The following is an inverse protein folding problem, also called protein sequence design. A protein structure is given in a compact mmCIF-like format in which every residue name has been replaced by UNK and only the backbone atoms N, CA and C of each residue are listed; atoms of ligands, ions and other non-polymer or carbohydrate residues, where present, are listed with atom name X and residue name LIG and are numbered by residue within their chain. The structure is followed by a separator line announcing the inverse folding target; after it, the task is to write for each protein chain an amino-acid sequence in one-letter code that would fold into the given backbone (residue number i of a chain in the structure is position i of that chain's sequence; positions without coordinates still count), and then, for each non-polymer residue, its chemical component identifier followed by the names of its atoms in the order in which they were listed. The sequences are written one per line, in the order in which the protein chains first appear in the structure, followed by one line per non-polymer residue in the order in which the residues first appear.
data_IF_734779273363
#
_entry.id   IF_734779273363
#
_cell.length_a   1.000
_cell.length_b   1.000
_cell.length_c   1.000
_cell.angle_alpha   90.00
_cell.angle_beta   90.00
_cell.angle_gamma   90.00
#
_symmetry.space_group_name_H-M   'P 1'
#
loop_
_entity.id
_entity.type
_entity.pdbx_description
1 polymer ?
2 water ?
#
# COMPACT_ATOMS: atom_id res chain seq x y z
N UNK A 1 -2.19 8.74 -20.04
CA UNK A 1 -1.72 9.10 -18.71
C UNK A 1 -0.45 9.95 -18.84
N UNK A 2 -0.18 10.80 -17.86
CA UNK A 2 0.89 11.79 -18.02
C UNK A 2 2.26 11.18 -17.74
N UNK A 3 3.30 11.97 -18.04
CA UNK A 3 4.65 11.46 -17.89
C UNK A 3 5.03 11.36 -16.43
N UNK A 4 4.50 12.24 -15.60
CA UNK A 4 4.76 12.20 -14.18
C UNK A 4 3.46 12.14 -13.40
N UNK A 5 3.44 11.29 -12.38
CA UNK A 5 2.38 11.25 -11.39
C UNK A 5 3.03 11.23 -10.02
N UNK A 6 2.48 11.99 -9.09
CA UNK A 6 2.97 12.00 -7.72
C UNK A 6 1.77 12.38 -6.86
N UNK A 7 1.09 11.38 -6.31
CA UNK A 7 -0.11 11.63 -5.53
C UNK A 7 0.13 12.43 -4.27
N UNK A 8 1.37 12.52 -3.80
CA UNK A 8 1.66 13.41 -2.67
C UNK A 8 1.38 14.86 -3.05
N UNK A 9 1.66 15.23 -4.31
CA UNK A 9 1.45 16.60 -4.75
C UNK A 9 -0.01 16.93 -4.87
N UNK A 10 -0.88 15.92 -4.88
CA UNK A 10 -2.31 16.13 -5.00
C UNK A 10 -3.04 15.82 -3.71
N UNK A 11 -2.35 16.00 -2.58
CA UNK A 11 -2.90 15.83 -1.25
C UNK A 11 -3.57 14.50 -0.97
N UNK A 12 -3.09 13.41 -1.59
CA UNK A 12 -3.74 12.11 -1.48
C UNK A 12 -2.92 11.09 -0.71
N UNK A 13 -1.85 11.52 -0.04
CA UNK A 13 -0.95 10.62 0.67
C UNK A 13 -0.75 11.13 2.08
N UNK A 14 -0.99 10.26 3.06
CA UNK A 14 -0.77 10.62 4.45
C UNK A 14 0.70 10.45 4.80
N UNK A 15 1.10 10.91 5.98
CA UNK A 15 2.50 10.78 6.39
C UNK A 15 2.99 9.34 6.38
N UNK A 16 4.30 9.18 6.19
CA UNK A 16 4.92 7.85 6.19
C UNK A 16 4.78 7.18 7.55
N UNK A 17 4.46 5.89 7.51
CA UNK A 17 4.23 5.12 8.72
C UNK A 17 5.38 4.14 8.95
N UNK A 18 5.41 3.56 10.14
CA UNK A 18 6.38 2.54 10.49
C UNK A 18 5.62 1.32 10.98
N UNK A 19 5.75 0.22 10.23
CA UNK A 19 5.06 -1.00 10.62
C UNK A 19 5.72 -1.63 11.84
N UNK A 20 6.94 -1.22 12.17
CA UNK A 20 7.58 -1.82 13.30
C UNK A 20 8.02 -3.22 12.98
N UNK A 21 8.15 -4.01 14.04
CA UNK A 21 8.63 -5.37 13.91
C UNK A 21 7.55 -6.27 13.34
N UNK A 22 6.30 -5.82 13.42
CA UNK A 22 5.14 -6.57 12.98
C UNK A 22 5.11 -6.74 11.46
N UNK A 23 4.78 -7.94 11.00
CA UNK A 23 4.64 -8.15 9.57
C UNK A 23 3.31 -7.66 9.04
N UNK A 24 3.04 -6.37 9.19
CA UNK A 24 1.75 -5.80 8.82
C UNK A 24 1.83 -4.95 7.57
N UNK A 25 2.92 -5.06 6.81
CA UNK A 25 3.04 -4.30 5.57
C UNK A 25 1.81 -4.46 4.69
N UNK A 26 1.20 -5.66 4.69
CA UNK A 26 0.04 -5.88 3.83
C UNK A 26 -1.10 -4.93 4.19
N UNK A 27 -1.26 -4.65 5.49
CA UNK A 27 -2.28 -3.72 5.95
C UNK A 27 -1.89 -2.27 5.68
N UNK A 28 -0.61 -1.94 5.85
CA UNK A 28 -0.17 -0.58 5.55
C UNK A 28 -0.36 -0.26 4.08
N UNK A 29 0.04 -1.18 3.20
CA UNK A 29 -0.15 -1.00 1.76
C UNK A 29 -1.63 -0.78 1.43
N UNK A 30 -2.51 -1.66 1.93
CA UNK A 30 -3.94 -1.46 1.66
C UNK A 30 -4.42 -0.10 2.15
N UNK A 31 -4.03 0.27 3.38
CA UNK A 31 -4.50 1.53 3.94
C UNK A 31 -4.03 2.71 3.11
N UNK A 32 -2.79 2.65 2.60
CA UNK A 32 -2.31 3.74 1.74
C UNK A 32 -3.27 3.91 0.58
N UNK A 33 -3.68 2.78 -0.01
CA UNK A 33 -4.56 2.88 -1.16
C UNK A 33 -5.97 3.36 -0.78
N UNK A 34 -6.43 3.04 0.42
CA UNK A 34 -7.75 3.54 0.84
C UNK A 34 -7.70 5.04 1.10
N UNK A 35 -6.70 5.52 1.85
CA UNK A 35 -6.54 6.96 2.06
C UNK A 35 -6.48 7.70 0.72
N UNK A 36 -5.80 7.11 -0.26
CA UNK A 36 -5.68 7.77 -1.54
C UNK A 36 -7.03 7.83 -2.25
N UNK A 37 -7.73 6.70 -2.32
CA UNK A 37 -8.98 6.69 -3.06
C UNK A 37 -10.05 7.54 -2.35
N UNK A 38 -10.01 7.63 -1.01
CA UNK A 38 -10.98 8.48 -0.32
C UNK A 38 -10.69 9.94 -0.64
N UNK A 39 -9.42 10.32 -0.70
CA UNK A 39 -9.10 11.69 -1.09
C UNK A 39 -9.54 11.97 -2.53
N UNK A 40 -9.24 11.04 -3.44
CA UNK A 40 -9.61 11.23 -4.84
C UNK A 40 -11.12 11.39 -5.00
N UNK A 41 -11.91 10.59 -4.29
CA UNK A 41 -13.36 10.64 -4.46
C UNK A 41 -14.05 11.73 -3.65
N UNK A 42 -13.53 12.11 -2.48
CA UNK A 42 -14.25 13.01 -1.59
C UNK A 42 -13.58 14.35 -1.35
N UNK A 43 -12.30 14.50 -1.67
CA UNK A 43 -11.58 15.74 -1.46
C UNK A 43 -10.92 15.89 -0.11
N UNK A 44 -11.13 14.95 0.81
CA UNK A 44 -10.59 15.01 2.16
C UNK A 44 -9.54 13.92 2.31
N UNK A 45 -8.39 14.28 2.87
CA UNK A 45 -7.35 13.32 3.21
C UNK A 45 -7.48 12.94 4.68
N UNK A 46 -7.76 11.67 4.94
CA UNK A 46 -7.87 11.16 6.30
C UNK A 46 -6.94 9.98 6.48
N UNK A 47 -6.62 9.67 7.73
CA UNK A 47 -5.88 8.46 8.04
C UNK A 47 -6.83 7.38 8.52
N UNK A 48 -6.64 6.18 8.01
CA UNK A 48 -7.48 5.05 8.35
C UNK A 48 -6.62 4.01 9.05
N UNK A 49 -7.29 3.00 9.58
CA UNK A 49 -6.71 2.12 10.57
C UNK A 49 -6.04 0.91 9.92
N UNK A 50 -4.71 0.88 9.94
CA UNK A 50 -4.02 -0.38 9.63
C UNK A 50 -4.34 -1.45 10.67
N UNK A 51 -4.45 -1.05 11.94
CA UNK A 51 -4.69 -2.01 13.01
C UNK A 51 -6.02 -2.73 12.82
N UNK A 52 -7.04 -2.01 12.35
CA UNK A 52 -8.33 -2.65 12.13
C UNK A 52 -8.21 -3.78 11.12
N UNK A 53 -7.47 -3.56 10.03
CA UNK A 53 -7.30 -4.62 9.05
C UNK A 53 -6.48 -5.75 9.62
N UNK A 54 -5.43 -5.39 10.35
CA UNK A 54 -4.58 -6.38 11.00
C UNK A 54 -5.41 -7.30 11.89
N UNK A 55 -6.32 -6.73 12.69
CA UNK A 55 -7.11 -7.49 13.66
C UNK A 55 -8.22 -8.27 12.98
N UNK A 56 -8.82 -7.70 11.94
CA UNK A 56 -10.11 -8.15 11.44
C UNK A 56 -10.04 -8.91 10.13
N UNK A 57 -8.92 -8.84 9.40
CA UNK A 57 -8.84 -9.59 8.14
C UNK A 57 -8.55 -11.05 8.46
N UNK A 58 -9.62 -11.84 8.45
CA UNK A 58 -9.61 -13.25 8.79
C UNK A 58 -8.91 -14.11 7.75
N UNK A 59 -8.63 -13.56 6.56
CA UNK A 59 -7.84 -14.27 5.55
C UNK A 59 -6.35 -14.03 5.72
N UNK A 60 -5.97 -12.87 6.25
CA UNK A 60 -4.58 -12.58 6.55
C UNK A 60 -4.20 -13.24 7.86
N UNK A 61 -2.93 -13.10 8.26
CA UNK A 61 -2.42 -13.78 9.45
C UNK A 61 -1.86 -12.80 10.48
N UNK A 62 -2.46 -11.63 10.59
CA UNK A 62 -1.95 -10.66 11.55
C UNK A 62 -0.54 -10.24 11.22
N UNK A 63 0.34 -10.28 12.22
CA UNK A 63 1.74 -9.92 12.04
C UNK A 63 2.57 -11.00 11.36
N UNK A 64 1.99 -12.14 11.03
CA UNK A 64 2.74 -13.13 10.29
C UNK A 64 2.56 -13.00 8.79
N UNK A 65 1.98 -11.89 8.34
CA UNK A 65 1.80 -11.59 6.94
C UNK A 65 0.33 -11.69 6.58
N UNK A 66 0.04 -11.37 5.33
CA UNK A 66 -1.34 -11.27 4.91
C UNK A 66 -1.43 -10.81 3.48
N UNK A 67 -2.64 -10.42 3.07
CA UNK A 67 -2.92 -10.20 1.67
C UNK A 67 -3.50 -8.81 1.53
N UNK A 68 -2.83 -7.90 0.85
CA UNK A 68 -3.43 -6.58 0.57
C UNK A 68 -4.78 -6.69 -0.11
N UNK A 69 -4.96 -7.67 -1.00
CA UNK A 69 -6.25 -7.83 -1.66
C UNK A 69 -7.34 -8.19 -0.66
N UNK A 70 -7.00 -9.00 0.34
CA UNK A 70 -7.99 -9.38 1.34
C UNK A 70 -8.39 -8.19 2.20
N UNK A 71 -7.41 -7.38 2.62
CA UNK A 71 -7.70 -6.18 3.38
C UNK A 71 -8.55 -5.21 2.59
N UNK A 72 -8.28 -5.09 1.29
CA UNK A 72 -9.09 -4.18 0.50
C UNK A 72 -10.51 -4.73 0.32
N UNK A 73 -10.64 -6.05 0.20
CA UNK A 73 -11.96 -6.67 0.22
C UNK A 73 -12.69 -6.35 1.52
N UNK A 74 -12.00 -6.51 2.65
CA UNK A 74 -12.61 -6.22 3.95
C UNK A 74 -13.12 -4.79 4.02
N UNK A 75 -12.35 -3.84 3.50
CA UNK A 75 -12.81 -2.45 3.52
C UNK A 75 -13.99 -2.25 2.57
N UNK A 76 -14.05 -3.02 1.49
CA UNK A 76 -15.18 -2.87 0.59
C UNK A 76 -16.45 -3.52 1.11
N UNK A 77 -16.36 -4.55 1.95
CA UNK A 77 -17.57 -5.24 2.39
C UNK A 77 -18.05 -4.82 3.77
N UNK A 78 -17.20 -4.18 4.57
CA UNK A 78 -17.65 -3.53 5.80
C UNK A 78 -17.30 -2.06 5.77
N UNK A 79 -16.03 -1.73 5.85
CA UNK A 79 -15.60 -0.36 5.92
C UNK A 79 -14.34 -0.32 6.74
N UNK A 80 -13.94 0.89 7.13
CA UNK A 80 -12.71 1.05 7.89
C UNK A 80 -12.87 2.26 8.79
N UNK A 81 -12.23 2.20 9.95
CA UNK A 81 -12.25 3.30 10.89
C UNK A 81 -11.07 4.23 10.67
N UNK A 82 -11.21 5.44 11.20
CA UNK A 82 -10.09 6.37 11.20
C UNK A 82 -8.95 5.78 12.00
N UNK A 83 -7.74 6.16 11.62
CA UNK A 83 -6.57 5.64 12.32
C UNK A 83 -6.62 6.00 13.79
N UNK A 84 -7.02 7.24 14.11
CA UNK A 84 -7.04 7.68 15.51
C UNK A 84 -8.08 6.92 16.31
N UNK A 85 -9.22 6.58 15.70
CA UNK A 85 -10.22 5.78 16.40
C UNK A 85 -9.68 4.39 16.73
N UNK A 86 -8.76 3.88 15.91
CA UNK A 86 -8.30 2.50 15.96
C UNK A 86 -6.81 2.53 15.66
N UNK A 87 -6.01 3.04 16.59
CA UNK A 87 -4.60 3.31 16.30
C UNK A 87 -3.79 2.04 16.21
N UNK A 88 -2.61 2.19 15.62
CA UNK A 88 -1.73 1.07 15.34
C UNK A 88 -0.97 0.70 16.59
N UNK A 89 -0.99 -0.58 16.93
CA UNK A 89 -0.37 -1.06 18.14
C UNK A 89 0.80 -1.98 17.85
N UNK A 90 0.97 -2.40 16.59
CA UNK A 90 2.12 -3.21 16.24
C UNK A 90 1.99 -4.64 16.72
N UNK A 91 0.77 -5.06 17.08
CA UNK A 91 0.48 -6.42 17.53
C UNK A 91 -0.96 -6.74 17.16
N UNK A 92 -1.20 -7.98 16.78
CA UNK A 92 -2.56 -8.39 16.46
C UNK A 92 -3.34 -8.57 17.75
N UNK A 93 -4.56 -8.05 17.76
CA UNK A 93 -5.47 -8.16 18.88
C UNK A 93 -6.80 -8.69 18.34
N UNK A 94 -7.79 -8.78 19.22
CA UNK A 94 -9.13 -9.13 18.78
C UNK A 94 -9.69 -8.03 17.89
N UNK A 95 -10.47 -8.44 16.89
CA UNK A 95 -11.16 -7.48 16.04
C UNK A 95 -12.12 -6.61 16.84
N UNK A 96 -11.90 -5.30 16.79
CA UNK A 96 -12.67 -4.35 17.59
C UNK A 96 -13.51 -3.39 16.75
N UNK A 97 -13.71 -3.67 15.46
CA UNK A 97 -14.54 -2.82 14.60
C UNK A 97 -15.93 -2.62 15.19
N UNK A 98 -16.56 -3.70 15.64
CA UNK A 98 -17.90 -3.58 16.22
C UNK A 98 -17.91 -2.66 17.44
N UNK A 99 -16.84 -2.66 18.23
CA UNK A 99 -16.77 -1.81 19.41
C UNK A 99 -16.33 -0.39 19.12
N UNK A 100 -16.03 -0.04 17.88
CA UNK A 100 -15.51 1.30 17.64
C UNK A 100 -16.50 2.17 16.89
N UNK A 101 -17.76 1.80 16.91
CA UNK A 101 -18.78 2.62 16.32
C UNK A 101 -18.83 2.40 14.82
N UNK A 102 -19.64 3.21 14.14
CA UNK A 102 -19.80 3.05 12.69
C UNK A 102 -18.51 3.31 11.94
N UNK A 103 -18.34 2.61 10.82
CA UNK A 103 -17.11 2.74 10.06
C UNK A 103 -16.99 4.15 9.49
N UNK A 104 -15.74 4.61 9.34
CA UNK A 104 -15.49 5.96 8.86
C UNK A 104 -15.62 6.07 7.35
N UNK A 105 -15.23 5.02 6.62
CA UNK A 105 -15.27 5.00 5.17
C UNK A 105 -15.54 3.58 4.70
N UNK A 106 -16.06 3.47 3.49
CA UNK A 106 -16.32 2.16 2.91
C UNK A 106 -16.12 2.28 1.41
N UNK A 107 -15.55 1.25 0.80
CA UNK A 107 -15.35 1.24 -0.65
C UNK A 107 -16.33 0.25 -1.27
N UNK A 108 -16.25 0.11 -2.59
CA UNK A 108 -17.23 -0.71 -3.29
C UNK A 108 -16.61 -1.96 -3.88
N UNK A 109 -15.29 -2.09 -3.80
CA UNK A 109 -14.65 -3.30 -4.27
C UNK A 109 -13.16 -3.11 -4.38
N UNK A 110 -12.52 -4.09 -5.00
CA UNK A 110 -11.08 -4.10 -5.17
C UNK A 110 -10.82 -4.72 -6.53
N UNK A 111 -10.07 -4.02 -7.37
CA UNK A 111 -9.68 -4.54 -8.66
C UNK A 111 -8.19 -4.87 -8.64
N UNK A 112 -7.79 -5.82 -9.46
CA UNK A 112 -6.40 -6.21 -9.63
C UNK A 112 -5.87 -5.67 -10.95
N UNK A 113 -4.66 -5.14 -10.91
CA UNK A 113 -3.95 -4.83 -12.15
C UNK A 113 -3.54 -6.13 -12.83
N UNK A 114 -3.54 -6.13 -14.17
CA UNK A 114 -2.90 -7.24 -14.87
C UNK A 114 -1.47 -7.41 -14.36
N UNK A 115 -1.10 -8.59 -13.87
CA UNK A 115 0.26 -8.75 -13.34
C UNK A 115 1.30 -8.78 -14.45
N UNK A 116 2.54 -8.47 -14.06
CA UNK A 116 3.70 -8.57 -14.94
C UNK A 116 3.53 -7.67 -16.16
N UNK A 117 2.98 -6.48 -15.94
CA UNK A 117 2.62 -5.56 -17.02
C UNK A 117 2.85 -4.15 -16.49
N UNK A 118 3.96 -3.54 -16.90
CA UNK A 118 4.33 -2.23 -16.36
C UNK A 118 3.28 -1.17 -16.70
N UNK A 119 2.88 -1.10 -17.96
CA UNK A 119 1.93 -0.08 -18.35
C UNK A 119 0.60 -0.22 -17.63
N UNK A 120 0.17 -1.46 -17.39
CA UNK A 120 -1.07 -1.66 -16.66
C UNK A 120 -0.94 -1.10 -15.25
N UNK A 121 0.24 -1.29 -14.65
CA UNK A 121 0.46 -0.76 -13.32
C UNK A 121 0.51 0.76 -13.35
N UNK A 122 1.20 1.32 -14.34
CA UNK A 122 1.24 2.77 -14.48
C UNK A 122 -0.15 3.35 -14.69
N UNK A 123 -0.97 2.67 -15.49
CA UNK A 123 -2.33 3.15 -15.71
C UNK A 123 -3.11 3.24 -14.41
N UNK A 124 -2.97 2.24 -13.54
CA UNK A 124 -3.69 2.32 -12.28
C UNK A 124 -3.14 3.44 -11.41
N UNK A 125 -1.82 3.66 -11.44
CA UNK A 125 -1.26 4.69 -10.57
C UNK A 125 -1.75 6.06 -11.00
N UNK A 126 -1.91 6.27 -12.30
CA UNK A 126 -2.46 7.52 -12.81
C UNK A 126 -3.88 7.77 -12.33
N UNK A 127 -4.59 6.72 -11.91
CA UNK A 127 -5.91 6.91 -11.31
C UNK A 127 -5.85 7.04 -9.81
N UNK A 128 -4.86 6.41 -9.15
CA UNK A 128 -4.88 6.30 -7.70
C UNK A 128 -3.67 5.57 -7.16
N UNK A 129 -3.35 5.73 -5.88
CA UNK A 129 -2.32 4.87 -5.28
C UNK A 129 -2.75 3.41 -5.35
N UNK A 130 -1.77 2.53 -5.57
CA UNK A 130 -2.03 1.12 -5.84
C UNK A 130 -1.20 0.31 -4.85
N UNK A 131 -1.77 -0.78 -4.36
CA UNK A 131 -1.01 -1.69 -3.51
C UNK A 131 -0.17 -2.60 -4.39
N UNK A 132 1.14 -2.67 -4.12
CA UNK A 132 2.06 -3.49 -4.91
C UNK A 132 2.91 -4.30 -3.94
N UNK A 133 3.57 -5.33 -4.47
CA UNK A 133 4.44 -6.16 -3.65
C UNK A 133 5.84 -6.16 -4.25
N UNK A 134 6.82 -6.48 -3.41
CA UNK A 134 8.19 -6.50 -3.88
C UNK A 134 9.04 -7.36 -2.95
N UNK A 135 10.26 -7.64 -3.42
CA UNK A 135 11.28 -8.32 -2.64
C UNK A 135 12.05 -7.30 -1.82
N UNK A 136 11.87 -7.33 -0.51
CA UNK A 136 12.57 -6.41 0.37
C UNK A 136 13.68 -7.08 1.18
N UNK A 137 13.90 -8.38 0.99
CA UNK A 137 14.85 -9.11 1.84
C UNK A 137 16.30 -8.74 1.55
N UNK A 138 16.60 -8.29 0.33
CA UNK A 138 17.98 -7.98 -0.01
C UNK A 138 18.51 -6.80 0.79
N UNK A 139 19.77 -6.91 1.24
CA UNK A 139 20.39 -5.80 1.95
C UNK A 139 20.41 -4.54 1.09
N UNK A 140 20.50 -4.68 -0.23
CA UNK A 140 20.55 -3.50 -1.08
C UNK A 140 19.27 -2.68 -0.93
N UNK A 141 18.12 -3.37 -0.91
CA UNK A 141 16.84 -2.72 -0.65
C UNK A 141 16.73 -2.26 0.79
N UNK A 142 17.18 -3.12 1.71
CA UNK A 142 17.08 -2.82 3.13
C UNK A 142 17.84 -1.54 3.47
N UNK A 143 19.00 -1.32 2.83
CA UNK A 143 19.90 -0.21 3.13
C UNK A 143 19.69 1.00 2.22
N UNK A 144 18.67 0.97 1.36
CA UNK A 144 18.45 2.05 0.40
C UNK A 144 18.35 3.40 1.10
N UNK A 145 19.09 4.39 0.59
CA UNK A 145 19.06 5.76 1.09
C UNK A 145 18.47 6.75 0.12
N UNK A 146 18.54 6.48 -1.17
CA UNK A 146 18.01 7.43 -2.12
C UNK A 146 18.50 7.13 -3.51
N UNK A 147 17.89 7.83 -4.44
CA UNK A 147 18.15 7.66 -5.85
C UNK A 147 17.15 6.72 -6.45
N UNK A 148 17.30 6.50 -7.75
CA UNK A 148 16.43 5.56 -8.42
C UNK A 148 17.01 4.17 -8.23
N UNK A 149 16.31 3.35 -7.46
CA UNK A 149 16.79 2.03 -7.08
C UNK A 149 16.62 1.06 -8.23
N UNK A 150 17.70 0.38 -8.61
CA UNK A 150 17.69 -0.60 -9.68
C UNK A 150 17.94 -2.02 -9.17
N UNK A 151 18.07 -2.19 -7.85
CA UNK A 151 18.53 -3.42 -7.23
C UNK A 151 19.98 -3.31 -6.77
N UNK A 152 20.67 -4.44 -6.61
CA UNK A 152 20.26 -5.81 -6.89
C UNK A 152 19.07 -6.26 -6.08
N UNK A 153 18.23 -7.08 -6.69
CA UNK A 153 17.13 -7.72 -5.99
C UNK A 153 16.61 -8.81 -6.89
N UNK A 154 16.02 -9.82 -6.28
CA UNK A 154 15.32 -10.83 -7.03
C UNK A 154 13.85 -10.52 -7.14
N UNK A 155 13.13 -11.45 -7.76
CA UNK A 155 11.70 -11.35 -7.96
C UNK A 155 10.92 -12.11 -6.89
N UNK A 156 11.53 -12.37 -5.73
CA UNK A 156 10.87 -13.11 -4.66
C UNK A 156 10.16 -12.11 -3.75
N UNK A 157 8.91 -11.79 -4.09
CA UNK A 157 8.23 -10.72 -3.39
C UNK A 157 7.82 -11.18 -2.00
N UNK A 158 7.92 -10.27 -1.03
CA UNK A 158 7.73 -10.61 0.38
C UNK A 158 7.26 -9.41 1.19
N UNK A 159 6.93 -8.29 0.55
CA UNK A 159 6.72 -7.05 1.27
C UNK A 159 5.70 -6.24 0.49
N UNK A 160 4.62 -5.83 1.15
CA UNK A 160 3.59 -5.05 0.49
C UNK A 160 3.80 -3.58 0.78
N UNK A 161 3.72 -2.76 -0.27
CA UNK A 161 3.96 -1.32 -0.18
C UNK A 161 2.96 -0.66 -1.10
N UNK A 162 3.10 0.64 -1.33
CA UNK A 162 2.13 1.30 -2.19
C UNK A 162 2.80 2.18 -3.23
N UNK A 163 2.36 2.06 -4.47
CA UNK A 163 2.84 2.93 -5.53
C UNK A 163 1.94 4.16 -5.55
N UNK A 164 2.54 5.33 -5.38
CA UNK A 164 1.82 6.59 -5.29
C UNK A 164 2.24 7.54 -6.40
N UNK A 165 3.04 7.07 -7.34
CA UNK A 165 3.43 7.89 -8.46
C UNK A 165 4.41 7.15 -9.34
N UNK A 166 4.91 7.86 -10.33
CA UNK A 166 5.90 7.30 -11.24
C UNK A 166 6.52 8.45 -12.03
N UNK A 167 7.60 8.13 -12.72
CA UNK A 167 8.17 9.05 -13.66
C UNK A 167 8.65 8.30 -14.88
N UNK A 168 9.33 9.01 -15.78
CA UNK A 168 9.77 8.37 -17.03
C UNK A 168 10.62 7.13 -16.81
N UNK A 169 11.29 7.00 -15.68
CA UNK A 169 12.16 5.86 -15.48
C UNK A 169 12.01 5.22 -14.11
N UNK A 170 10.95 5.51 -13.35
CA UNK A 170 10.82 4.93 -12.03
C UNK A 170 9.33 4.84 -11.68
N UNK A 171 9.05 4.07 -10.63
CA UNK A 171 7.77 4.06 -9.95
C UNK A 171 8.02 4.49 -8.51
N UNK A 172 7.16 5.35 -8.00
CA UNK A 172 7.33 5.98 -6.69
C UNK A 172 6.59 5.18 -5.63
N UNK A 173 7.30 4.74 -4.59
CA UNK A 173 6.78 3.79 -3.62
C UNK A 173 6.80 4.42 -2.23
N UNK A 174 5.64 4.38 -1.56
CA UNK A 174 5.49 4.70 -0.16
C UNK A 174 5.68 3.40 0.60
N UNK A 175 6.76 3.33 1.37
CA UNK A 175 7.08 2.21 2.24
C UNK A 175 6.54 2.49 3.65
N UNK A 176 6.54 1.46 4.49
CA UNK A 176 6.04 1.54 5.86
C UNK A 176 7.14 1.26 6.87
N UNK A 177 8.33 1.83 6.64
CA UNK A 177 9.49 1.65 7.50
C UNK A 177 9.91 2.93 8.22
N UNK A 178 9.00 3.88 8.37
CA UNK A 178 9.29 5.12 9.04
C UNK A 178 9.84 6.14 8.07
N UNK A 179 9.92 7.38 8.55
CA UNK A 179 10.37 8.47 7.71
C UNK A 179 11.89 8.50 7.52
N UNK A 180 12.64 7.70 8.27
CA UNK A 180 14.08 7.66 8.15
C UNK A 180 14.65 6.73 7.11
N UNK A 181 13.82 5.89 6.51
CA UNK A 181 14.28 4.97 5.48
C UNK A 181 14.12 5.59 4.10
N UNK A 182 15.12 5.39 3.24
CA UNK A 182 14.96 5.80 1.85
C UNK A 182 14.85 7.30 1.72
N UNK A 183 14.02 7.74 0.78
CA UNK A 183 13.83 9.17 0.50
C UNK A 183 12.66 9.67 1.34
N UNK A 184 12.97 9.96 2.61
CA UNK A 184 11.98 10.37 3.61
C UNK A 184 10.88 9.33 3.70
N UNK A 185 11.26 8.07 3.55
CA UNK A 185 10.32 6.98 3.69
C UNK A 185 9.87 6.40 2.38
N UNK A 186 10.28 7.00 1.27
CA UNK A 186 9.87 6.57 -0.06
C UNK A 186 11.05 5.93 -0.78
N UNK A 187 10.74 5.16 -1.81
CA UNK A 187 11.75 4.66 -2.73
C UNK A 187 11.27 4.85 -4.16
N UNK A 188 12.16 5.28 -5.02
CA UNK A 188 11.89 5.31 -6.44
C UNK A 188 12.58 4.10 -7.04
N UNK A 189 11.80 3.22 -7.65
CA UNK A 189 12.31 1.96 -8.16
C UNK A 189 12.34 2.07 -9.67
N UNK A 190 13.47 1.72 -10.28
CA UNK A 190 13.60 1.83 -11.73
C UNK A 190 12.48 1.07 -12.44
N UNK A 191 11.97 1.66 -13.52
CA UNK A 191 11.06 0.95 -14.39
C UNK A 191 11.62 1.04 -15.80
N UNK A 192 11.01 0.32 -16.73
CA UNK A 192 11.44 0.39 -18.11
C UNK A 192 12.63 -0.48 -18.43
N UNK A 193 12.95 -1.46 -17.57
CA UNK A 193 14.09 -2.34 -17.79
C UNK A 193 13.75 -3.50 -18.71
N UNK A 194 12.47 -3.69 -19.02
CA UNK A 194 12.06 -4.77 -19.86
C UNK A 194 11.91 -6.09 -19.15
N UNK A 195 12.14 -6.12 -17.84
CA UNK A 195 11.94 -7.32 -17.05
C UNK A 195 10.47 -7.40 -16.66
N UNK A 196 9.81 -8.49 -17.06
CA UNK A 196 8.36 -8.58 -16.93
C UNK A 196 7.94 -8.70 -15.48
N UNK A 197 8.74 -9.37 -14.66
CA UNK A 197 8.53 -9.38 -13.22
C UNK A 197 8.53 -7.98 -12.62
N UNK A 198 9.17 -7.01 -13.28
CA UNK A 198 9.46 -5.73 -12.66
C UNK A 198 10.72 -5.78 -11.83
N UNK A 199 11.40 -4.64 -11.65
CA UNK A 199 12.51 -4.61 -10.71
C UNK A 199 11.99 -5.01 -9.33
N UNK A 200 12.69 -5.95 -8.68
CA UNK A 200 12.26 -6.51 -7.39
C UNK A 200 10.87 -7.12 -7.45
N UNK A 201 10.44 -7.62 -8.61
CA UNK A 201 9.13 -8.23 -8.68
C UNK A 201 7.99 -7.26 -8.53
N UNK A 202 8.23 -5.98 -8.80
CA UNK A 202 7.27 -4.94 -8.51
C UNK A 202 5.93 -5.14 -9.21
N UNK A 203 5.88 -5.94 -10.28
CA UNK A 203 4.64 -6.11 -11.04
C UNK A 203 3.92 -7.41 -10.69
N UNK A 204 4.29 -8.03 -9.58
CA UNK A 204 3.79 -9.36 -9.25
C UNK A 204 2.31 -9.36 -8.84
N UNK A 205 1.88 -8.38 -8.03
CA UNK A 205 0.57 -8.49 -7.39
C UNK A 205 0.10 -7.10 -6.97
N UNK A 206 -0.80 -6.51 -7.75
CA UNK A 206 -1.18 -5.12 -7.52
C UNK A 206 -2.70 -5.01 -7.46
N UNK A 207 -3.19 -4.31 -6.45
CA UNK A 207 -4.62 -4.20 -6.20
C UNK A 207 -4.92 -2.75 -5.87
N UNK A 208 -6.14 -2.33 -6.15
CA UNK A 208 -6.53 -0.99 -5.74
C UNK A 208 -8.00 -1.06 -5.38
N UNK A 209 -8.45 -0.22 -4.45
CA UNK A 209 -9.88 -0.21 -4.12
C UNK A 209 -10.68 0.58 -5.13
N UNK A 210 -11.93 0.17 -5.28
CA UNK A 210 -12.89 0.87 -6.12
C UNK A 210 -13.96 1.47 -5.23
N UNK A 211 -14.26 2.74 -5.49
CA UNK A 211 -15.25 3.49 -4.74
C UNK A 211 -15.91 4.38 -5.78
N UNK A 212 -17.20 4.18 -6.01
CA UNK A 212 -17.87 5.00 -7.00
C UNK A 212 -18.17 6.39 -6.43
#
# INVERSE_FOLDING_TARGET
IPEYVDWRQKGAVTPVKNQGSCGSCWAFSAVVTIEGIIKIRTGNLNEYSEQELLDCDRRSYGCNGGYPWSALQLVAQYGIHYRNTYPYEGVQRYCRSREKGPYAAKTDGVRQVQPYNEGALLYSIANQPVSVVLEAAGKDFQLYRGGIFVGPCGNKVDHAVAAVGYGPNYILIKNSWGTGWGENGYIRIKRGTGNSYGVCGLYTSSFYPVKN
#
